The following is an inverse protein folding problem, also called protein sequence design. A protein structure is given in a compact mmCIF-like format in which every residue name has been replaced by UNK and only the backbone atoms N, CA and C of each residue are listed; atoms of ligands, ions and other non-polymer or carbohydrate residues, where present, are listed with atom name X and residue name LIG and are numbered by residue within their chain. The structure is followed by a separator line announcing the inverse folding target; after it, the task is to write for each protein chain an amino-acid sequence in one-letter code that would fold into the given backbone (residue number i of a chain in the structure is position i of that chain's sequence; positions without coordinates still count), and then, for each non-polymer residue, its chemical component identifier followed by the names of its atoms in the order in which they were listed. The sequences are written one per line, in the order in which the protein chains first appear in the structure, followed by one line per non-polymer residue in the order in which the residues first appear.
data_IF_338989447839
#
_entry.id   IF_338989447839
#
_cell.length_a   1.000
_cell.length_b   1.000
_cell.length_c   1.000
_cell.angle_alpha   90.00
_cell.angle_beta   90.00
_cell.angle_gamma   90.00
#
_symmetry.space_group_name_H-M   'P 1'
#
loop_
_entity.id
_entity.type
_entity.pdbx_description
1 polymer ?
#
# COMPACT_ATOMS: atom_id res chain seq x y z
N UNK A 1 -69.33 14.31 23.29
CA UNK A 1 -68.29 13.03 23.92
C UNK A 1 -67.43 12.70 22.65
N UNK A 2 -66.40 12.56 22.77
CA UNK A 2 -65.51 12.40 21.31
C UNK A 2 -64.88 11.15 22.11
N UNK A 3 -64.71 9.75 21.89
CA UNK A 3 -63.75 8.29 21.92
C UNK A 3 -62.58 8.87 21.29
N UNK A 4 -61.57 8.94 22.31
CA UNK A 4 -59.95 9.09 22.11
C UNK A 4 -59.39 7.28 21.84
N UNK A 5 -59.06 6.93 20.85
CA UNK A 5 -58.69 5.71 20.29
C UNK A 5 -56.94 5.61 20.56
N UNK A 6 -56.13 4.89 21.90
CA UNK A 6 -55.15 4.91 22.36
C UNK A 6 -54.56 4.39 21.08
N UNK A 7 -53.28 4.47 20.27
CA UNK A 7 -52.36 3.68 19.35
C UNK A 7 -51.18 2.98 20.45
N UNK A 8 -51.18 1.75 20.72
CA UNK A 8 -50.13 1.33 21.13
C UNK A 8 -48.69 0.95 20.12
N UNK A 9 -47.60 1.74 20.20
CA UNK A 9 -46.78 1.27 19.78
C UNK A 9 -45.88 0.55 20.00
N UNK A 10 -45.81 -0.83 19.64
CA UNK A 10 -44.93 -1.82 19.53
C UNK A 10 -43.40 -1.46 19.11
N UNK A 11 -42.47 -1.32 20.12
CA UNK A 11 -40.96 -1.08 19.73
C UNK A 11 -40.12 -2.60 19.08
N UNK A 12 -40.27 -2.68 18.22
CA UNK A 12 -39.77 -4.03 17.51
C UNK A 12 -37.90 -3.40 17.89
N UNK A 13 -37.76 -4.36 19.09
CA UNK A 13 -36.27 -4.24 19.30
C UNK A 13 -35.43 -5.34 18.13
N UNK A 14 -35.03 -5.05 17.07
CA UNK A 14 -34.17 -5.66 15.97
C UNK A 14 -32.94 -5.96 16.91
N UNK A 15 -32.59 -7.11 17.09
CA UNK A 15 -31.17 -7.89 17.38
C UNK A 15 -30.32 -7.29 15.88
N UNK A 16 -29.67 -6.14 15.89
CA UNK A 16 -28.17 -6.68 14.51
C UNK A 16 -27.71 -7.69 15.44
N UNK A 17 -27.50 -8.46 14.60
CA UNK A 17 -26.25 -9.50 14.66
C UNK A 17 -25.15 -9.15 14.47
N UNK A 18 -24.16 -8.59 15.39
CA UNK A 18 -22.79 -8.43 15.32
C UNK A 18 -21.97 -9.34 14.07
N UNK A 19 -21.89 -9.29 12.98
CA UNK A 19 -21.04 -10.19 11.89
C UNK A 19 -19.12 -9.78 12.52
N UNK A 20 -18.77 -10.86 13.13
CA UNK A 20 -17.32 -10.98 13.43
C UNK A 20 -16.65 -10.22 12.54
N UNK A 21 -15.99 -9.19 12.49
CA UNK A 21 -15.26 -8.08 12.32
C UNK A 21 -14.01 -9.37 11.89
N UNK A 22 -13.28 -9.25 10.94
CA UNK A 22 -12.36 -9.82 10.45
C UNK A 22 -10.83 -9.05 10.83
N UNK A 23 -10.05 -9.55 10.57
CA UNK A 23 -8.69 -8.59 11.64
C UNK A 23 -8.74 -7.69 10.62
N UNK A 24 -8.17 -6.32 11.42
CA UNK A 24 -7.40 -5.34 10.76
C UNK A 24 -6.81 -5.41 9.59
N UNK A 25 -7.84 -4.34 8.31
CA UNK A 25 -6.42 -5.06 7.12
C UNK A 25 -5.51 -3.54 7.33
N UNK A 26 -3.92 -3.81 7.48
CA UNK A 26 -3.36 -2.44 7.14
C UNK A 26 -2.41 -2.69 5.41
N UNK A 27 -2.36 -1.38 4.88
CA UNK A 27 -1.51 -1.33 3.53
C UNK A 27 -0.48 -0.28 4.10
N UNK A 28 0.49 -0.01 3.72
CA UNK A 28 1.42 1.26 4.33
C UNK A 28 2.17 1.66 2.61
N UNK A 29 1.94 2.52 2.07
CA UNK A 29 2.23 2.91 0.82
C UNK A 29 3.48 4.40 1.52
N UNK A 30 4.85 3.78 1.42
CA UNK A 30 5.68 5.43 1.33
C UNK A 30 6.03 5.72 -0.55
N UNK A 31 6.34 7.27 -0.47
CA UNK A 31 6.96 7.50 -1.76
C UNK A 31 8.10 6.90 -2.48
N UNK A 32 9.42 6.93 -1.30
CA UNK A 32 10.53 6.03 -2.09
C UNK A 32 11.33 6.32 -0.58
N UNK A 33 12.38 6.05 -1.05
CA UNK A 33 13.89 6.24 -0.05
C UNK A 33 13.36 5.09 1.13
N UNK A 34 14.13 3.68 0.68
CA UNK A 34 13.71 2.67 1.80
C UNK A 34 14.42 3.15 3.24
N UNK A 35 14.00 2.90 4.40
CA UNK A 35 14.62 3.79 5.19
C UNK A 35 14.01 2.67 6.54
N UNK A 36 14.77 2.15 7.87
CA UNK A 36 14.86 1.31 9.18
C UNK A 36 13.70 1.55 9.61
N UNK A 37 13.07 2.95 9.68
CA UNK A 37 11.93 3.75 10.61
C UNK A 37 10.75 3.17 9.88
N UNK A 38 10.89 3.13 8.42
CA UNK A 38 9.11 2.15 7.49
C UNK A 38 9.38 0.71 8.46
N UNK A 39 10.56 0.21 8.20
CA UNK A 39 10.13 -1.48 8.63
C UNK A 39 10.14 -1.10 10.71
N UNK A 40 10.51 -0.61 11.26
CA UNK A 40 10.21 -0.51 12.22
C UNK A 40 8.53 0.24 12.81
N UNK A 41 7.50 0.53 11.57
CA UNK A 41 6.58 1.02 11.98
C UNK A 41 5.92 -0.31 11.03
N UNK A 42 6.38 -0.76 10.37
CA UNK A 42 5.55 -2.16 9.37
C UNK A 42 6.25 -3.43 10.91
N UNK A 43 6.79 -3.30 11.73
CA UNK A 43 6.82 -4.00 13.15
C UNK A 43 5.61 -4.28 13.85
N UNK A 44 5.56 -2.19 14.22
CA UNK A 44 4.39 -2.18 15.10
C UNK A 44 2.72 -2.64 14.96
N UNK A 45 2.55 -2.70 13.43
CA UNK A 45 1.50 -2.53 12.38
C UNK A 45 1.13 -4.37 12.99
N UNK A 46 2.09 -4.92 12.99
CA UNK A 46 1.82 -6.59 12.94
C UNK A 46 1.79 -6.71 14.47
N UNK A 47 2.01 -5.86 15.66
CA UNK A 47 1.52 -6.34 16.91
C UNK A 47 2.29 -7.38 17.21
N UNK A 48 3.98 -7.98 16.60
CA UNK A 48 4.20 -8.88 17.20
C UNK A 48 5.46 -8.03 17.93
N UNK A 49 6.38 -9.49 18.74
CA UNK A 49 7.70 -8.86 18.99
C UNK A 49 8.92 -9.16 17.61
N UNK A 50 8.88 -9.99 17.27
CA UNK A 50 9.56 -10.64 16.40
C UNK A 50 9.03 -10.92 14.81
N UNK A 51 8.39 -10.54 14.42
CA UNK A 51 7.26 -10.70 12.76
C UNK A 51 8.04 -11.20 12.07
N UNK A 52 7.57 -11.93 11.04
CA UNK A 52 8.49 -12.43 9.64
C UNK A 52 7.59 -10.92 8.48
N UNK A 53 8.84 -11.07 7.90
CA UNK A 53 8.98 -10.15 7.25
C UNK A 53 8.94 -10.51 5.61
N UNK A 54 8.07 -10.26 5.03
CA UNK A 54 8.68 -11.28 3.82
C UNK A 54 8.67 -10.10 2.39
N UNK A 55 9.95 -9.98 2.21
CA UNK A 55 10.40 -8.72 1.15
C UNK A 55 10.35 -9.33 0.20
N UNK A 56 9.33 -9.03 -1.38
CA UNK A 56 9.10 -8.99 -2.67
C UNK A 56 9.97 -8.16 -3.46
N UNK A 57 11.16 -8.45 -4.30
CA UNK A 57 11.92 -7.51 -4.84
C UNK A 57 11.34 -7.73 -6.59
N UNK A 58 10.31 -7.89 -6.81
CA UNK A 58 9.65 -8.58 -8.22
C UNK A 58 9.77 -7.29 -8.94
N UNK A 59 9.48 -5.96 -8.61
CA UNK A 59 9.62 -5.06 -9.03
C UNK A 59 11.51 -4.68 -9.80
N UNK A 60 12.32 -5.21 -9.21
CA UNK A 60 13.63 -5.19 -9.21
C UNK A 60 14.18 -6.15 -10.05
N UNK A 61 13.57 -7.09 -10.81
CA UNK A 61 13.88 -8.13 -11.00
C UNK A 61 14.25 -8.93 -10.44
N UNK A 62 13.85 -9.20 -9.22
CA UNK A 62 14.64 -10.01 -8.09
C UNK A 62 16.11 -9.69 -7.73
N UNK A 63 16.50 -8.46 -8.43
CA UNK A 63 17.84 -7.97 -7.88
C UNK A 63 18.44 -8.61 -6.51
N UNK A 64 19.48 -8.68 -6.83
CA UNK A 64 20.59 -9.69 -5.95
C UNK A 64 20.75 -8.31 -4.37
N UNK A 65 20.91 -7.53 -5.51
CA UNK A 65 21.78 -6.00 -4.78
C UNK A 65 20.18 -5.49 -3.77
N UNK A 66 19.09 -5.96 -4.10
CA UNK A 66 17.96 -4.82 -3.70
C UNK A 66 17.53 -5.91 -2.45
N UNK A 67 17.90 -7.08 -2.48
CA UNK A 67 17.80 -8.54 -1.55
C UNK A 67 19.42 -8.59 -0.18
N UNK A 68 20.33 -8.10 -0.50
CA UNK A 68 21.22 -7.43 0.04
C UNK A 68 20.92 -6.44 0.89
N UNK A 69 20.41 -5.10 0.29
CA UNK A 69 19.81 -3.99 0.96
C UNK A 69 18.85 -4.41 2.15
N UNK A 70 18.06 -5.19 1.55
CA UNK A 70 17.23 -5.47 2.65
C UNK A 70 17.50 -5.67 3.73
N UNK A 71 18.35 -7.60 3.86
CA UNK A 71 19.20 -8.03 4.44
C UNK A 71 19.68 -6.78 5.75
N UNK A 72 20.33 -6.00 5.02
CA UNK A 72 21.82 -4.77 5.49
C UNK A 72 20.18 -4.10 6.50
N UNK A 73 18.81 -3.81 6.28
CA UNK A 73 18.02 -2.55 6.86
C UNK A 73 17.24 -3.23 7.93
N UNK A 74 17.44 -4.88 7.73
CA UNK A 74 17.03 -5.66 9.35
C UNK A 74 17.45 -6.38 9.71
N UNK A 75 18.80 -6.15 9.69
CA UNK A 75 19.85 -6.87 10.56
C UNK A 75 20.17 -6.55 11.78
N UNK A 76 19.93 -5.67 12.37
CA UNK A 76 19.65 -5.19 13.77
C UNK A 76 18.29 -4.57 14.18
N UNK A 77 17.39 -5.48 13.40
CA UNK A 77 16.05 -5.06 14.09
C UNK A 77 15.19 -6.61 14.30
N UNK A 78 14.23 -6.47 15.41
CA UNK A 78 13.84 -7.77 16.02
C UNK A 78 12.81 -8.66 14.97
N UNK A 79 13.08 -9.21 13.40
CA UNK A 79 12.46 -9.30 12.59
C UNK A 79 13.01 -11.26 12.56
N UNK A 80 12.09 -11.74 11.86
CA UNK A 80 12.61 -13.35 10.78
C UNK A 80 12.53 -13.08 9.48
N UNK A 81 13.31 -12.57 8.82
CA UNK A 81 13.41 -11.75 6.99
C UNK A 81 13.33 -12.99 6.33
N UNK A 82 12.83 -12.75 5.67
CA UNK A 82 12.44 -13.82 3.93
C UNK A 82 12.31 -13.09 2.93
N UNK A 83 13.09 -13.70 1.82
CA UNK A 83 12.59 -12.82 0.55
C UNK A 83 12.12 -14.02 -0.56
N UNK A 84 10.98 -13.51 -1.30
CA UNK A 84 10.44 -14.59 -2.14
C UNK A 84 10.69 -13.91 -3.60
N UNK A 85 11.39 -14.50 -4.05
CA UNK A 85 11.73 -14.69 -5.54
C UNK A 85 11.01 -14.91 -6.70
N UNK A 86 10.55 -14.89 -7.56
CA UNK A 86 9.71 -14.97 -9.07
C UNK A 86 10.57 -15.77 -9.57
N UNK A 87 11.64 -14.89 -10.20
CA UNK A 87 12.38 -15.57 -10.90
C UNK A 87 13.13 -17.04 -10.76
N UNK A 88 12.25 -18.00 -10.67
CA UNK A 88 12.61 -19.63 -9.62
C UNK A 88 12.28 -20.40 -11.02
N UNK A 89 12.98 -21.80 -10.60
CA UNK A 89 13.17 -23.09 -11.37
C UNK A 89 12.40 -23.78 -10.27
N UNK A 90 11.43 -24.39 -10.59
CA UNK A 90 10.85 -25.64 -10.00
C UNK A 90 11.54 -26.44 -9.40
N UNK A 91 12.98 -26.67 -9.81
CA UNK A 91 13.82 -27.62 -9.07
C UNK A 91 14.13 -27.29 -8.13
N UNK A 92 14.66 -25.89 -7.56
CA UNK A 92 15.48 -25.15 -6.40
C UNK A 92 14.12 -24.90 -5.45
N UNK A 93 13.10 -24.44 -5.98
CA UNK A 93 12.19 -24.15 -5.24
C UNK A 93 11.06 -24.92 -5.04
N UNK A 94 10.13 -25.45 -3.84
CA UNK A 94 9.21 -26.38 -4.18
C UNK A 94 7.87 -25.77 -3.55
N UNK A 95 8.09 -24.96 -2.59
CA UNK A 95 6.89 -24.28 -1.76
C UNK A 95 5.87 -23.49 -2.77
N UNK A 96 4.57 -23.53 -2.96
CA UNK A 96 3.77 -22.43 -3.70
C UNK A 96 4.25 -21.07 -3.19
N UNK A 97 3.57 -20.34 -3.50
CA UNK A 97 4.12 -18.98 -3.09
C UNK A 97 2.80 -18.68 -2.64
N UNK A 98 1.65 -18.95 -2.57
CA UNK A 98 0.60 -19.30 -1.61
C UNK A 98 1.27 -19.19 -0.32
N UNK A 99 1.65 -20.61 -0.36
CA UNK A 99 1.88 -20.91 1.18
C UNK A 99 2.89 -19.95 1.76
N UNK A 100 4.23 -19.85 0.98
CA UNK A 100 4.86 -18.71 1.56
C UNK A 100 4.71 -17.61 2.06
N UNK A 101 4.01 -16.97 1.52
CA UNK A 101 3.08 -15.62 1.50
C UNK A 101 1.95 -15.04 2.41
N UNK A 102 1.43 -16.38 2.54
CA UNK A 102 0.32 -16.43 4.03
C UNK A 102 0.98 -17.17 5.28
N UNK A 103 1.99 -17.11 4.91
CA UNK A 103 2.85 -17.61 6.31
C UNK A 103 3.55 -16.90 7.23
N UNK A 104 3.47 -15.60 6.64
CA UNK A 104 4.44 -14.08 7.07
C UNK A 104 3.57 -13.42 7.83
N UNK A 105 3.88 -12.73 8.66
CA UNK A 105 3.50 -11.34 9.48
C UNK A 105 3.12 -10.30 8.67
N UNK A 106 4.29 -9.63 7.37
CA UNK A 106 3.99 -8.43 6.62
C UNK A 106 4.84 -8.72 5.82
N UNK A 107 4.22 -8.47 4.56
CA UNK A 107 4.75 -8.57 2.86
C UNK A 107 5.09 -7.09 2.56
N UNK A 108 6.67 -6.97 2.55
CA UNK A 108 7.67 -5.62 1.71
C UNK A 108 7.84 -5.74 0.12
N UNK A 109 6.92 -4.88 0.03
CA UNK A 109 7.19 -4.83 -2.21
C UNK A 109 8.14 -3.55 -2.16
N UNK A 110 9.23 -4.25 -2.72
CA UNK A 110 10.71 -3.17 -3.32
C UNK A 110 9.91 -2.27 -4.46
N UNK A 111 11.15 -1.10 -5.14
CA UNK A 111 11.12 -0.19 -5.77
C UNK A 111 11.47 -1.21 -7.22
N UNK A 112 11.07 -0.50 -8.20
CA UNK A 112 11.38 -0.83 -9.42
C UNK A 112 10.18 -0.68 -10.61
N UNK A 113 10.22 -1.26 -11.96
CA UNK A 113 9.57 -1.23 -12.71
C UNK A 113 8.10 -2.34 -12.39
N UNK A 114 7.41 -1.19 -12.04
CA UNK A 114 6.00 -1.14 -11.54
C UNK A 114 4.98 -2.40 -12.49
N UNK A 115 4.89 -2.04 -13.98
CA UNK A 115 4.21 -2.54 -15.08
C UNK A 115 4.90 -3.66 -15.38
N UNK A 116 6.07 -4.35 -15.18
CA UNK A 116 6.82 -5.60 -15.56
C UNK A 116 6.31 -6.46 -14.43
N UNK A 117 6.57 -6.18 -12.83
CA UNK A 117 6.06 -6.43 -11.68
C UNK A 117 4.57 -7.30 -11.56
N UNK A 118 3.32 -5.76 -11.75
CA UNK A 118 2.21 -5.98 -11.84
C UNK A 118 2.05 -7.46 -13.28
N UNK A 119 2.35 -7.16 -14.82
CA UNK A 119 2.27 -8.32 -15.44
C UNK A 119 3.11 -9.34 -14.93
N UNK A 120 4.40 -9.94 -13.98
CA UNK A 120 4.51 -11.03 -13.44
C UNK A 120 3.51 -11.54 -12.65
N UNK A 121 3.37 -10.74 -11.66
CA UNK A 121 1.91 -11.25 -10.29
C UNK A 121 0.83 -11.36 -10.99
N UNK A 122 0.38 -10.85 -11.79
CA UNK A 122 -1.32 -11.74 -12.69
C UNK A 122 -0.76 -12.91 -13.39
N UNK A 123 0.21 -12.95 -14.19
CA UNK A 123 0.27 -14.23 -15.00
C UNK A 123 0.95 -15.36 -13.63
N UNK A 124 1.63 -15.16 -12.82
CA UNK A 124 2.06 -15.75 -11.35
C UNK A 124 0.55 -16.24 -10.50
N UNK A 125 -0.15 -15.54 -10.20
CA UNK A 125 -1.41 -15.54 -9.62
C UNK A 125 -0.86 -15.21 -8.29
N UNK A 126 0.01 -14.12 -7.81
CA UNK A 126 0.33 -13.79 -6.57
C UNK A 126 -0.35 -12.48 -6.68
N UNK A 127 -0.98 -11.55 -7.70
CA UNK A 127 -2.26 -10.67 -7.18
C UNK A 127 -3.17 -11.11 -6.31
N UNK A 128 -3.88 -12.16 -6.59
CA UNK A 128 -4.91 -13.55 -5.64
C UNK A 128 -4.33 -13.43 -4.16
N UNK A 129 -2.95 -14.01 -4.14
CA UNK A 129 -2.39 -14.37 -2.87
C UNK A 129 -2.19 -13.06 -2.05
N UNK A 130 -1.65 -12.05 -2.64
CA UNK A 130 -1.37 -11.08 -1.60
C UNK A 130 -3.12 -9.83 -1.51
N UNK A 131 -4.33 -10.48 -2.22
CA UNK A 131 -5.41 -10.17 -2.00
C UNK A 131 -5.48 -11.42 -0.17
N UNK A 132 -5.48 -11.90 -0.69
CA UNK A 132 -5.79 -13.29 0.64
C UNK A 132 -4.81 -12.39 1.53
N UNK A 133 -3.23 -12.48 1.51
CA UNK A 133 -2.73 -12.42 2.68
C UNK A 133 -3.75 -10.73 3.40
N UNK A 134 -3.59 -9.73 2.74
CA UNK A 134 -4.81 -8.60 3.00
C UNK A 134 -6.01 -9.22 4.01
N UNK A 135 -6.61 -10.04 3.56
CA UNK A 135 -7.96 -10.45 4.25
C UNK A 135 -7.44 -11.27 5.33
N UNK A 136 -6.59 -11.91 5.70
CA UNK A 136 -5.81 -12.65 6.89
C UNK A 136 -5.69 -11.85 7.36
N UNK A 137 -5.38 -10.14 7.53
CA UNK A 137 -4.76 -9.58 8.21
C UNK A 137 -3.26 -9.56 8.51
N UNK A 138 -2.65 -9.81 6.77
CA UNK A 138 -0.99 -9.79 6.90
C UNK A 138 -1.00 -8.03 6.69
N UNK A 139 0.09 -7.47 6.96
CA UNK A 139 0.48 -6.19 6.63
C UNK A 139 1.17 -5.85 5.57
N UNK A 140 0.31 -5.12 4.52
CA UNK A 140 1.00 -4.85 3.36
C UNK A 140 1.79 -3.52 3.23
N UNK A 141 3.19 -3.87 2.70
CA UNK A 141 3.80 -2.18 2.97
C UNK A 141 4.26 -2.23 1.80
N UNK A 142 4.96 -0.97 0.98
CA UNK A 142 6.32 -0.79 -0.07
C UNK A 142 6.56 0.56 -0.35
N UNK A 143 7.58 0.82 -1.12
CA UNK A 143 7.78 2.04 -1.30
C UNK A 143 8.23 2.12 -2.82
N UNK A 144 7.92 3.23 -3.67
CA UNK A 144 7.76 3.49 -4.70
C UNK A 144 7.23 2.94 -5.88
N UNK A 145 7.53 1.89 -6.50
CA UNK A 145 7.24 0.10 -6.80
C UNK A 145 5.73 -0.37 -6.16
N UNK A 146 6.17 -0.18 -5.00
CA UNK A 146 5.59 -1.03 -3.65
C UNK A 146 4.65 -0.48 -3.35
N UNK A 147 4.54 1.08 -3.36
CA UNK A 147 3.74 1.77 -2.81
C UNK A 147 2.66 1.82 -4.05
N UNK A 148 2.83 2.17 -5.43
CA UNK A 148 2.45 2.06 -6.22
C UNK A 148 0.93 1.08 -6.33
N UNK A 149 1.47 -0.17 -6.69
CA UNK A 149 1.09 -1.20 -6.26
C UNK A 149 -0.33 -1.52 -6.20
N UNK A 150 -0.74 -0.83 -4.59
CA UNK A 150 -1.59 -1.24 -3.97
C UNK A 150 -2.97 -0.58 -4.53
N UNK A 151 -2.77 0.53 -5.10
CA UNK A 151 -3.87 1.88 -5.53
C UNK A 151 -4.83 1.09 -7.05
N UNK A 152 -5.43 1.72 -7.38
CA UNK A 152 -6.49 1.52 -8.54
C UNK A 152 -5.28 1.61 -9.61
N UNK A 153 -4.68 2.70 -9.66
CA UNK A 153 -3.73 3.41 -10.60
C UNK A 153 -2.80 4.52 -10.41
N UNK A 154 -2.01 4.69 -10.82
CA UNK A 154 -0.57 5.63 -11.15
C UNK A 154 -0.03 6.10 -11.97
N UNK A 155 0.77 7.38 -11.42
CA UNK A 155 1.96 7.41 -12.60
C UNK A 155 3.54 6.41 -12.44
N UNK A 156 4.13 6.07 -13.64
CA UNK A 156 4.63 5.32 -13.73
C UNK A 156 5.83 5.70 -14.62
N UNK A 157 7.05 5.29 -14.40
CA UNK A 157 8.51 5.52 -15.14
C UNK A 157 8.97 4.13 -16.49
N UNK A 158 7.92 3.33 -15.88
CA UNK A 158 7.96 2.27 -16.73
C UNK A 158 8.40 1.82 -17.79
N UNK A 159 8.14 2.74 -18.69
CA UNK A 159 8.43 2.86 -19.97
C UNK A 159 9.28 3.82 -20.57
N UNK A 160 10.25 3.89 -21.76
CA UNK A 160 10.70 4.77 -22.04
C UNK A 160 10.55 6.06 -22.62
N UNK A 161 11.13 7.12 -22.71
CA UNK A 161 10.89 8.12 -23.30
C UNK A 161 10.04 9.45 -21.96
N UNK A 162 9.05 9.16 -21.58
CA UNK A 162 7.71 9.86 -20.69
C UNK A 162 7.10 9.14 -19.80
N UNK A 163 6.82 9.71 -18.90
CA UNK A 163 5.81 9.18 -17.36
C UNK A 163 4.67 9.03 -18.31
N UNK A 164 4.18 7.45 -18.04
CA UNK A 164 2.80 7.09 -18.43
C UNK A 164 1.93 6.50 -16.86
N UNK A 165 0.96 5.40 -17.64
CA UNK A 165 -0.04 5.30 -16.28
C UNK A 165 0.43 3.78 -16.37
N UNK A 166 -0.47 3.20 -15.44
CA UNK A 166 -0.32 1.88 -15.05
C UNK A 166 -1.13 1.52 -13.75
N UNK A 167 -2.31 0.74 -14.13
CA UNK A 167 -3.18 -0.23 -12.95
C UNK A 167 -2.21 -0.99 -12.06
N UNK A 168 -2.71 -0.62 -10.81
CA UNK A 168 -2.55 -1.53 -9.42
C UNK A 168 -3.26 -2.80 -9.19
N UNK A 169 -3.29 -3.11 -8.15
CA UNK A 169 -3.92 -4.11 -7.74
C UNK A 169 -5.41 -3.78 -7.45
N UNK A 170 -5.71 -2.37 -7.22
CA UNK A 170 -6.83 -1.87 -6.48
C UNK A 170 -7.30 -1.99 -4.93
N UNK A 171 -6.78 -2.85 -4.41
CA UNK A 171 -6.66 -2.63 -3.08
C UNK A 171 -7.53 -1.49 -1.88
N UNK A 172 -6.52 -0.19 -2.51
CA UNK A 172 -7.12 0.91 -1.74
C UNK A 172 -8.08 1.95 -3.50
N UNK A 173 -8.78 2.06 -3.09
CA UNK A 173 -9.95 2.74 -4.33
C UNK A 173 -9.28 3.89 -4.46
N UNK A 174 -8.11 4.31 -4.74
CA UNK A 174 -7.65 5.96 -4.70
C UNK A 174 -6.82 5.58 -5.76
N UNK A 175 -5.99 7.22 -6.99
CA UNK A 175 -5.09 7.17 -7.16
C UNK A 175 -3.59 7.19 -7.02
N UNK A 176 -2.67 7.13 -7.05
CA UNK A 176 -1.07 7.07 -6.64
C UNK A 176 -0.08 7.97 -7.16
N UNK A 177 0.85 8.81 -6.80
CA UNK A 177 1.92 8.78 -7.03
C UNK A 177 3.65 8.91 -6.48
N UNK A 178 4.02 7.80 -6.05
CA UNK A 178 4.92 7.94 -5.19
C UNK A 178 6.16 8.93 -5.56
N UNK A 179 7.51 9.50 -5.24
CA UNK A 179 8.54 10.05 -5.82
C UNK A 179 7.88 11.56 -5.60
N UNK A 180 6.97 12.46 -5.13
CA UNK A 180 6.00 13.50 -5.50
C UNK A 180 7.03 14.27 -6.38
N UNK A 181 7.70 14.46 -5.12
CA UNK A 181 8.16 16.54 -4.89
C UNK A 181 9.93 16.22 -5.94
N UNK A 182 10.17 14.70 -5.78
CA UNK A 182 11.60 14.57 -6.17
C UNK A 182 11.86 14.36 -8.27
N UNK A 183 10.81 13.90 -8.66
CA UNK A 183 10.83 13.19 -9.77
C UNK A 183 10.43 14.34 -10.76
N UNK A 184 10.76 16.01 -11.44
CA UNK A 184 10.11 16.82 -12.44
C UNK A 184 8.74 16.91 -12.68
N UNK A 185 8.70 15.38 -13.31
CA UNK A 185 7.02 15.29 -14.09
C UNK A 185 6.21 14.78 -13.49
N UNK A 186 6.18 14.11 -12.36
CA UNK A 186 4.99 13.64 -11.65
C UNK A 186 4.00 14.09 -10.77
N UNK A 187 4.82 15.31 -10.45
CA UNK A 187 3.54 16.56 -9.41
C UNK A 187 2.66 16.77 -11.30
N UNK A 188 2.85 17.50 -11.82
CA UNK A 188 2.14 17.78 -12.87
C UNK A 188 1.76 17.48 -13.93
N UNK A 189 2.22 15.30 -13.70
CA UNK A 189 1.29 15.02 -14.65
C UNK A 189 0.57 14.13 -13.89
N UNK A 190 0.63 13.98 -12.67
CA UNK A 190 -0.89 13.32 -11.18
C UNK A 190 -1.49 14.63 -11.32
N UNK A 191 -1.20 15.65 -11.54
CA UNK A 191 -2.52 16.41 -11.17
C UNK A 191 -3.37 16.44 -12.66
N UNK A 192 -2.44 16.63 -13.70
CA UNK A 192 -3.29 16.79 -15.56
C UNK A 192 -4.28 15.98 -15.25
N UNK A 193 -3.38 14.60 -14.87
CA UNK A 193 -4.25 13.31 -14.80
C UNK A 193 -5.82 13.19 -14.20
N UNK A 194 -5.92 14.11 -13.22
CA UNK A 194 -6.90 14.13 -12.01
C UNK A 194 -7.84 15.26 -12.82
N UNK A 195 -6.76 16.45 -13.24
CA UNK A 195 -8.10 17.45 -14.39
C UNK A 195 -8.69 16.96 -15.16
N UNK A 196 -8.41 16.16 -16.47
CA UNK A 196 -8.75 15.05 -16.92
C UNK A 196 -9.12 13.86 -16.99
N UNK A 197 -9.90 14.22 -15.77
CA UNK A 197 -10.76 12.52 -15.40
C UNK A 197 -10.21 11.17 -15.53
N UNK A 198 -8.41 11.52 -15.95
CA UNK A 198 -7.97 9.89 -16.26
C UNK A 198 -7.68 9.23 -14.79
N UNK A 199 -7.99 10.54 -13.56
CA UNK A 199 -7.26 9.73 -12.88
C UNK A 199 -8.68 9.97 -11.52
N UNK A 200 -9.33 9.54 -10.55
CA UNK A 200 -9.95 9.51 -9.60
C UNK A 200 -8.93 10.39 -8.52
N UNK A 201 -9.39 10.76 -7.57
CA UNK A 201 -9.02 11.57 -6.44
C UNK A 201 -7.52 10.66 -5.85
N UNK A 202 -6.59 11.17 -5.36
CA UNK A 202 -6.07 10.21 -4.27
C UNK A 202 -5.04 11.04 -3.73
N UNK A 203 -3.85 9.69 -3.34
CA UNK A 203 -2.86 10.18 -2.34
C UNK A 203 -1.19 10.47 -3.08
N UNK A 204 -0.75 11.32 -2.94
CA UNK A 204 0.50 11.34 -3.34
C UNK A 204 1.81 11.47 -2.10
N UNK A 205 2.94 10.96 -2.12
CA UNK A 205 3.95 11.00 -1.20
C UNK A 205 4.75 11.28 -2.05
N UNK A 206 5.90 12.01 -0.77
CA UNK A 206 7.11 12.23 -0.53
C UNK A 206 8.27 11.10 -1.20
N UNK A 207 9.20 11.54 -1.43
CA UNK A 207 10.31 10.36 -0.82
C UNK A 207 10.53 10.54 0.87
N UNK A 208 10.71 9.19 1.60
CA UNK A 208 10.93 9.16 2.87
C UNK A 208 9.02 9.94 3.91
N UNK A 209 8.24 10.11 2.82
CA UNK A 209 6.84 10.35 3.77
C UNK A 209 5.91 8.86 2.97
N UNK A 210 5.07 8.87 4.70
CA UNK A 210 3.94 7.56 3.50
C UNK A 210 2.50 8.09 4.55
N UNK A 211 1.19 6.59 4.03
CA UNK A 211 0.47 6.96 4.83
C UNK A 211 0.23 5.74 5.21
N UNK A 212 0.11 4.95 6.59
CA UNK A 212 -0.78 3.82 6.71
C UNK A 212 -2.35 4.02 6.77
N UNK A 213 -2.63 2.90 5.54
CA UNK A 213 -4.23 2.88 5.74
C UNK A 213 -4.83 1.72 6.71
N UNK A 214 -6.20 1.64 7.24
CA UNK A 214 -6.26 0.90 8.34
C UNK A 214 -7.91 0.54 7.12
N UNK A 215 -8.29 -0.82 7.18
CA UNK A 215 -9.74 -0.90 6.53
C UNK A 215 -9.93 -0.22 5.38
N UNK A 216 -8.63 -0.06 4.32
CA UNK A 216 -8.64 0.98 3.46
C UNK A 216 -9.46 2.74 3.39
N UNK A 217 -8.82 2.96 4.75
CA UNK A 217 -8.61 4.31 5.04
C UNK A 217 -7.77 4.96 5.20
N UNK A 218 -7.20 6.26 5.14
CA UNK A 218 -6.00 6.93 6.20
C UNK A 218 -6.08 6.87 7.36
N UNK A 219 -5.34 6.31 8.13
CA UNK A 219 -5.13 6.22 9.54
C UNK A 219 -4.24 6.73 10.17
N UNK A 220 -2.65 7.07 9.52
CA UNK A 220 -1.65 7.74 10.26
C UNK A 220 -1.08 8.28 8.60
N UNK A 221 -0.62 9.12 8.97
CA UNK A 221 0.07 10.16 8.08
C UNK A 221 1.95 9.84 8.69
N UNK A 222 2.70 9.57 8.55
CA UNK A 222 4.69 9.57 8.86
C UNK A 222 5.11 10.03 7.76
N UNK A 223 6.80 10.59 8.55
CA UNK A 223 7.60 10.90 7.44
C UNK A 223 8.81 11.38 8.24
N UNK A 224 9.99 11.06 7.35
CA UNK A 224 10.57 11.28 8.32
C UNK A 224 11.59 12.41 8.89
N UNK A 225 11.24 13.85 7.94
CA UNK A 225 11.71 14.65 7.98
C UNK A 225 10.56 15.91 8.08
N UNK A 226 10.56 17.42 8.36
CA UNK A 226 9.55 18.08 8.32
C UNK A 226 9.25 18.48 6.80
N UNK A 227 9.81 18.07 6.17
CA UNK A 227 10.14 18.58 4.32
C UNK A 227 9.53 17.59 3.61
N UNK A 228 9.34 16.38 3.97
CA UNK A 228 8.41 15.44 3.33
C UNK A 228 6.93 14.99 3.64
N UNK A 229 6.13 15.31 2.92
CA UNK A 229 4.67 15.13 2.94
C UNK A 229 4.25 14.44 1.90
N UNK A 230 2.69 13.96 2.72
CA UNK A 230 1.90 13.37 1.86
C UNK A 230 0.94 14.44 1.09
N UNK A 231 0.45 14.02 0.79
CA UNK A 231 -0.96 14.84 -0.49
C UNK A 231 -2.41 13.95 -0.62
N UNK A 232 -3.46 14.79 -0.32
CA UNK A 232 -4.52 14.15 -0.90
C UNK A 232 -5.06 15.33 -1.76
N UNK A 233 -4.79 14.58 -3.18
CA UNK A 233 -5.21 15.11 -4.54
C UNK A 233 -6.27 15.21 -4.92
N UNK A 234 -7.47 16.10 -5.14
CA UNK A 234 -8.87 15.93 -5.53
C UNK A 234 -9.58 17.09 -6.81
N UNK A 235 -10.30 17.06 -7.50
CA UNK A 235 -10.92 17.80 -7.72
C UNK A 235 -11.98 18.59 -7.10
N UNK A 236 -11.58 19.82 -7.07
CA UNK A 236 -12.61 20.99 -6.13
C UNK A 236 -12.62 22.26 -7.04
N UNK A 237 -14.33 22.32 -7.04
CA UNK A 237 -14.36 23.65 -8.08
C UNK A 237 -13.85 24.04 -9.60
N UNK A 238 -13.80 22.71 -10.15
CA UNK A 238 -13.19 23.04 -11.69
C UNK A 238 -11.37 22.66 -11.42
N UNK A 239 -10.95 23.03 -10.34
CA UNK A 239 -9.91 22.58 -10.06
C UNK A 239 -9.05 21.66 -9.71
N UNK A 240 -7.83 20.92 -10.02
CA UNK A 240 -7.02 20.49 -9.01
C UNK A 240 -6.67 21.55 -7.66
N UNK A 241 -6.94 20.52 -6.63
CA UNK A 241 -6.58 21.01 -5.56
C UNK A 241 -5.56 20.30 -4.45
N UNK A 242 -4.70 19.85 -4.09
CA UNK A 242 -3.37 19.44 -3.42
C UNK A 242 -3.72 19.90 -1.83
N UNK A 243 -3.97 19.06 -0.46
CA UNK A 243 -4.07 19.29 0.34
C UNK A 243 -2.94 18.57 1.14
N UNK A 244 -2.42 19.29 1.83
CA UNK A 244 -0.95 18.73 2.74
C UNK A 244 -1.76 18.39 3.29
N UNK A 245 -1.26 17.21 3.78
CA UNK A 245 -1.76 15.78 5.29
C UNK A 245 -1.00 16.07 6.59
N UNK A 246 -1.23 16.32 7.62
CA UNK A 246 -0.40 16.76 8.57
C UNK A 246 0.03 14.94 9.44
N UNK A 247 1.65 15.46 9.10
CA UNK A 247 2.28 13.89 9.67
C UNK A 247 3.43 14.12 10.87
N UNK A 248 2.95 12.25 11.54
CA UNK A 248 3.91 12.27 12.45
C UNK A 248 5.39 11.88 12.16
N UNK A 249 6.42 12.65 12.75
CA UNK A 249 7.84 12.17 12.34
C UNK A 249 8.00 11.41 13.21
N UNK A 250 8.70 9.99 12.28
CA UNK A 250 9.33 9.22 13.27
C UNK A 250 10.45 8.85 13.46
N UNK A 251 10.77 8.71 14.26
CA UNK A 251 12.22 8.63 15.19
C UNK A 251 12.93 7.31 15.83
#
# INVERSE_FOLDING_TARGET
MKKHIVFTFMMAIGIMGTKAQGPDQYIFPFGGGQNKYFIKEIIKLTGKERPRICYLPTASGDSEAGIIRFYDLVSDLPVEPHVQKVWISSYNQKQPFEEVLLSMDAIYVGGGNTLNMMAIWKAQGIDKVLKKALEKGIVLAGGSAGSLCWFENGTTDSRPRELSVVEGLGFLPFSHSPHYHSEEYRQPLYQKNIANGIFKAGYAMDDYAGIVFKNGKPFKVVSLGPEYNCYFVSMKGGKVVEEKLEAELLK
#
